data_IF_746987835716
#
_entry.id   IF_746987835716
#
_cell.length_a   1.000
_cell.length_b   1.000
_cell.length_c   1.000
_cell.angle_alpha   90.00
_cell.angle_beta   90.00
_cell.angle_gamma   90.00
#
_symmetry.space_group_name_H-M   'P 1'
#
loop_
_entity.id
_entity.type
_entity.pdbx_description
1 polymer ?
#
# COMPACT_ATOMS: atom_id res chain seq x y z
N UNK A 1 -8.69 0.26 1.03
CA UNK A 1 -8.83 -0.81 -0.07
C UNK A 1 -7.96 -1.38 -0.61
N UNK A 2 -8.34 -2.89 -0.58
CA UNK A 2 -7.76 -3.79 -0.51
C UNK A 2 -7.58 -4.00 -2.05
N UNK A 3 -6.20 -4.02 -2.44
CA UNK A 3 -5.43 -4.04 -4.06
C UNK A 3 -5.47 -5.71 -4.27
N UNK A 4 -6.04 -5.86 -5.79
CA UNK A 4 -5.65 -7.19 -6.72
C UNK A 4 -4.48 -6.76 -7.65
N UNK A 5 -3.53 -7.85 -7.90
CA UNK A 5 -2.58 -7.46 -9.36
C UNK A 5 -3.21 -8.04 -10.26
N UNK A 6 -3.42 -8.80 -10.66
CA UNK A 6 -4.46 -10.42 -11.17
C UNK A 6 -5.61 -10.93 -10.83
N UNK A 7 -6.74 -10.84 -11.84
CA UNK A 7 -7.62 -11.77 -11.73
C UNK A 7 -7.12 -13.55 -11.39
N UNK A 8 -7.91 -14.23 -10.87
CA UNK A 8 -7.53 -15.53 -10.61
C UNK A 8 -7.03 -16.97 -11.85
N UNK A 9 -7.51 -16.00 -13.03
CA UNK A 9 -7.09 -17.06 -14.28
C UNK A 9 -5.70 -16.51 -14.58
N UNK A 10 -5.99 -15.22 -14.73
CA UNK A 10 -4.46 -14.90 -15.06
C UNK A 10 -3.10 -14.92 -14.13
N UNK A 11 -3.79 -15.30 -13.14
CA UNK A 11 -2.42 -15.49 -12.11
C UNK A 11 -2.11 -16.80 -12.12
N UNK A 12 -3.19 -17.84 -12.24
CA UNK A 12 -3.05 -19.13 -12.78
C UNK A 12 -2.03 -19.91 -13.90
N UNK A 13 -2.36 -18.83 -15.20
CA UNK A 13 -2.04 -19.28 -16.28
C UNK A 13 -0.57 -17.93 -16.33
N UNK A 14 -0.08 -17.64 -15.17
CA UNK A 14 0.99 -16.71 -15.23
C UNK A 14 0.85 -15.68 -16.27
N UNK A 15 -0.06 -15.45 -16.40
CA UNK A 15 0.19 -14.10 -18.05
C UNK A 15 -0.20 -12.86 -17.35
N UNK A 16 0.23 -11.90 -17.89
CA UNK A 16 0.24 -10.16 -17.69
C UNK A 16 -1.84 -10.34 -17.70
N UNK A 17 -2.13 -9.52 -16.63
CA UNK A 17 -3.55 -8.87 -16.47
C UNK A 17 -3.14 -7.38 -16.80
N UNK A 18 -4.56 -7.46 -17.55
CA UNK A 18 -4.40 -6.00 -18.08
C UNK A 18 -6.18 -5.80 -18.31
N UNK A 19 -6.65 -4.71 -17.42
CA UNK A 19 -7.59 -4.28 -17.19
C UNK A 19 -7.75 -3.06 -17.72
N UNK A 20 -8.73 -2.55 -19.03
CA UNK A 20 -9.07 -1.56 -19.39
C UNK A 20 -10.10 -1.02 -18.45
N UNK A 21 -10.13 0.55 -18.35
CA UNK A 21 -10.87 1.20 -17.63
C UNK A 21 -12.34 1.23 -17.26
N UNK A 22 -12.86 0.44 -18.45
CA UNK A 22 -14.88 0.33 -18.72
C UNK A 22 -14.75 -1.08 -18.98
N UNK A 23 -14.25 -2.14 -18.92
CA UNK A 23 -14.27 -3.50 -19.31
C UNK A 23 -14.80 -4.06 -17.98
N UNK A 24 -15.73 -5.20 -18.04
CA UNK A 24 -16.09 -6.20 -16.91
C UNK A 24 -15.28 -7.19 -16.56
N UNK A 25 -14.29 -7.30 -17.48
CA UNK A 25 -13.16 -8.17 -17.42
C UNK A 25 -11.93 -8.06 -17.70
N UNK A 26 -10.51 -8.29 -17.51
CA UNK A 26 -9.63 -8.40 -18.39
C UNK A 26 -9.24 -8.69 -19.22
N UNK A 27 -8.15 -7.78 -20.27
CA UNK A 27 -8.35 -8.63 -21.93
C UNK A 27 -7.62 -9.97 -22.35
N UNK A 28 -7.19 -10.85 -21.32
CA UNK A 28 -6.59 -11.65 -21.44
C UNK A 28 -7.93 -13.07 -21.49
N UNK A 29 -9.41 -12.78 -20.12
CA UNK A 29 -9.60 -13.46 -20.04
C UNK A 29 -10.94 -13.31 -21.01
N UNK A 30 -11.23 -12.28 -21.34
CA UNK A 30 -12.33 -11.89 -22.52
C UNK A 30 -11.76 -12.71 -23.76
N UNK A 31 -10.87 -12.19 -24.22
CA UNK A 31 -10.28 -13.33 -25.06
C UNK A 31 -10.05 -14.42 -25.18
N UNK A 32 -9.98 -14.98 -24.12
CA UNK A 32 -10.35 -17.08 -24.32
C UNK A 32 -11.19 -17.23 -23.58
N UNK A 33 -12.43 -16.25 -23.34
CA UNK A 33 -13.50 -16.32 -23.09
C UNK A 33 -13.54 -17.35 -21.37
N UNK A 34 -12.88 -16.96 -20.71
CA UNK A 34 -12.71 -17.48 -19.27
C UNK A 34 -13.53 -16.60 -18.22
N UNK A 35 -13.81 -17.19 -17.22
CA UNK A 35 -14.47 -16.37 -16.20
C UNK A 35 -13.49 -15.18 -15.42
N UNK A 36 -13.23 -14.44 -15.58
CA UNK A 36 -12.60 -12.94 -14.66
C UNK A 36 -12.69 -12.90 -13.01
N UNK A 37 -12.95 -13.86 -12.56
CA UNK A 37 -12.87 -13.67 -10.95
C UNK A 37 -11.56 -12.69 -10.43
N UNK A 38 -11.85 -12.28 -9.48
CA UNK A 38 -11.09 -12.09 -8.54
C UNK A 38 -11.41 -11.95 -6.81
N UNK A 39 -11.15 -13.58 -6.44
CA UNK A 39 -10.93 -13.84 -5.14
C UNK A 39 -9.46 -13.79 -4.38
N UNK A 40 -9.06 -13.61 -5.01
CA UNK A 40 -7.46 -13.37 -4.11
C UNK A 40 -7.00 -11.73 -3.71
N UNK A 41 -7.94 -11.67 -2.81
CA UNK A 41 -7.17 -10.14 -2.60
C UNK A 41 -6.18 -10.35 -1.81
N UNK A 42 -5.18 -9.17 -1.61
CA UNK A 42 -4.29 -9.24 -0.83
C UNK A 42 -4.83 -8.66 0.99
N UNK A 43 -4.45 -8.97 1.40
CA UNK A 43 -4.27 -8.12 2.79
C UNK A 43 -3.60 -7.06 2.83
N UNK A 44 -3.57 -5.58 3.03
CA UNK A 44 -3.14 -4.76 3.42
C UNK A 44 -2.18 -5.20 4.37
N UNK A 45 -0.68 -5.60 4.34
CA UNK A 45 0.41 -4.99 4.84
C UNK A 45 -0.05 -4.29 5.33
N UNK A 46 -0.37 -4.05 6.95
CA UNK A 46 0.21 -2.96 7.65
C UNK A 46 1.13 -2.94 8.21
N UNK A 47 1.65 -2.09 7.67
CA UNK A 47 3.33 -1.75 8.03
C UNK A 47 3.60 -2.02 9.32
N UNK A 48 4.15 -3.06 10.07
CA UNK A 48 4.49 -3.05 11.83
C UNK A 48 4.60 -1.79 11.93
N UNK A 49 4.22 -0.96 13.50
CA UNK A 49 4.18 0.07 14.12
C UNK A 49 5.43 0.55 14.42
N UNK A 50 6.85 -0.45 14.17
CA UNK A 50 7.99 0.34 14.05
C UNK A 50 8.49 1.51 13.79
N UNK A 51 7.76 1.96 12.83
CA UNK A 51 7.71 3.49 12.28
C UNK A 51 6.92 4.44 13.31
N UNK A 52 5.78 3.80 13.92
CA UNK A 52 5.19 4.93 14.87
C UNK A 52 5.94 5.05 16.23
N UNK A 53 6.66 4.73 16.27
CA UNK A 53 7.32 4.81 17.44
C UNK A 53 8.48 5.78 17.11
N UNK A 54 9.19 6.11 16.19
CA UNK A 54 9.86 6.66 15.87
C UNK A 54 9.04 8.13 15.94
N UNK A 55 7.92 8.05 15.20
CA UNK A 55 7.41 9.74 15.26
C UNK A 55 7.33 10.48 17.17
N UNK A 56 6.87 9.36 17.68
CA UNK A 56 7.29 9.46 19.23
C UNK A 56 8.30 10.72 19.64
N UNK A 57 9.56 9.73 19.42
CA UNK A 57 10.58 9.90 19.50
C UNK A 57 11.30 10.93 18.90
N UNK A 58 11.26 11.47 17.89
CA UNK A 58 11.28 12.86 17.12
C UNK A 58 10.75 13.71 17.74
N UNK A 59 9.24 13.38 18.13
CA UNK A 59 8.70 14.79 18.88
C UNK A 59 9.20 14.72 20.16
N UNK A 60 9.49 14.13 21.20
CA UNK A 60 10.41 14.42 22.13
C UNK A 60 11.65 14.70 21.87
N UNK A 61 12.53 14.51 21.06
CA UNK A 61 14.09 15.31 20.81
C UNK A 61 13.59 16.60 20.36
N UNK A 62 12.71 16.70 19.44
CA UNK A 62 11.98 18.08 18.87
C UNK A 62 11.55 19.55 20.34
N UNK A 63 11.30 18.64 20.75
CA UNK A 63 10.49 19.41 22.08
C UNK A 63 12.16 19.73 23.08
N UNK A 64 12.65 18.32 23.33
CA UNK A 64 13.90 19.19 24.25
C UNK A 64 15.28 20.10 23.37
N UNK A 65 15.01 20.06 21.86
CA UNK A 65 15.98 20.98 21.63
C UNK A 65 15.21 22.50 21.39
N UNK A 66 13.80 22.77 21.06
CA UNK A 66 13.35 23.58 21.45
C UNK A 66 13.23 24.38 22.89
N UNK A 67 13.36 23.47 23.65
CA UNK A 67 13.84 24.61 25.09
C UNK A 67 15.59 24.63 25.50
N UNK A 68 16.06 23.96 24.67
CA UNK A 68 17.60 24.06 25.08
C UNK A 68 17.89 25.45 24.09
N UNK A 69 16.96 26.01 23.01
CA UNK A 69 17.02 27.03 21.95
C UNK A 69 16.69 27.99 22.81
N UNK A 70 15.62 28.61 23.47
CA UNK A 70 15.05 29.23 23.97
C UNK A 70 16.18 29.42 25.64
N UNK A 71 16.57 28.40 26.32
CA UNK A 71 17.45 28.72 27.33
C UNK A 71 18.43 29.26 27.39
N UNK A 72 19.00 29.25 25.68
CA UNK A 72 20.65 29.90 25.61
C UNK A 72 20.29 30.89 24.67
N UNK A 73 18.93 31.48 23.98
CA UNK A 73 18.51 32.60 23.13
C UNK A 73 18.00 33.68 24.51
N UNK A 74 17.97 33.38 25.72
CA UNK A 74 17.83 34.32 26.69
C UNK A 74 18.80 34.59 27.53
N UNK A 75 19.81 34.39 27.36
CA UNK A 75 21.03 34.51 28.01
C UNK A 75 21.44 35.61 26.92
#
# INVERSE_FOLDING_TARGET
MATFRACDSCRRRKRKCTWTPSADGCTPSLQSKDECAITHVRKLRVKSQKGSNRIAEYKSRIQRLETLLEEHSAT
#
